data_IF_571352783701
#
_entry.id   IF_571352783701
#
_cell.length_a   1.000
_cell.length_b   1.000
_cell.length_c   1.000
_cell.angle_alpha   90.00
_cell.angle_beta   90.00
_cell.angle_gamma   90.00
#
_symmetry.space_group_name_H-M   'P 1'
#
loop_
_entity.id
_entity.type
_entity.pdbx_description
1 polymer ?
#
# COMPACT_ATOMS: atom_id res chain seq x y z
N UNK A 1 38.43 -30.82 3.88
CA UNK A 1 37.01 -30.81 3.16
C UNK A 1 36.24 -30.13 4.43
N UNK A 2 36.43 -28.98 4.55
CA UNK A 2 36.10 -27.93 5.90
C UNK A 2 35.44 -26.10 4.74
N UNK A 3 34.62 -25.90 5.60
CA UNK A 3 34.29 -24.43 4.44
C UNK A 3 33.13 -24.33 3.91
N UNK A 4 32.02 -24.45 4.12
CA UNK A 4 30.78 -24.02 3.38
C UNK A 4 29.57 -23.79 4.56
N UNK A 5 29.70 -22.77 5.51
CA UNK A 5 28.65 -22.68 6.65
C UNK A 5 29.04 -21.32 6.95
N UNK A 6 28.73 -19.92 6.27
CA UNK A 6 28.85 -18.90 6.74
C UNK A 6 28.21 -17.67 5.35
N UNK A 7 26.87 -17.97 5.67
CA UNK A 7 26.17 -16.92 4.57
C UNK A 7 24.76 -16.76 4.94
N UNK A 8 24.29 -17.37 6.38
CA UNK A 8 22.65 -17.15 6.09
C UNK A 8 22.52 -16.37 7.50
N UNK A 9 23.21 -15.55 7.89
CA UNK A 9 23.50 -15.16 9.22
C UNK A 9 23.05 -13.82 9.56
N UNK A 10 22.47 -12.90 8.36
CA UNK A 10 22.81 -11.43 7.93
C UNK A 10 21.30 -10.66 7.74
N UNK A 11 20.15 -11.37 8.14
CA UNK A 11 19.31 -10.45 8.18
C UNK A 11 18.11 -10.21 9.52
N UNK A 12 18.05 -11.32 10.12
CA UNK A 12 17.43 -11.04 11.64
C UNK A 12 18.35 -10.42 12.36
N UNK A 13 19.88 -10.14 12.31
CA UNK A 13 20.59 -9.63 13.10
C UNK A 13 19.98 -7.90 12.94
N UNK A 14 20.18 -7.75 11.64
CA UNK A 14 19.87 -6.15 10.63
C UNK A 14 18.92 -5.34 11.49
N UNK A 15 17.89 -5.54 11.84
CA UNK A 15 16.80 -5.26 12.30
C UNK A 15 16.81 -4.50 14.13
N UNK A 16 17.56 -5.51 14.81
CA UNK A 16 18.31 -5.24 16.14
C UNK A 16 19.58 -4.38 15.96
N UNK A 17 20.34 -4.49 15.13
CA UNK A 17 21.18 -4.05 14.67
C UNK A 17 21.31 -2.35 13.87
N UNK A 18 20.33 -2.12 13.02
CA UNK A 18 19.89 -0.95 12.43
C UNK A 18 19.59 0.06 13.56
N UNK A 19 18.03 -0.52 14.47
CA UNK A 19 17.77 0.16 15.58
C UNK A 19 18.97 1.04 16.08
N UNK A 20 20.40 0.25 16.79
CA UNK A 20 21.30 0.77 17.30
C UNK A 20 22.22 1.53 17.03
N UNK A 21 22.30 1.81 15.10
CA UNK A 21 23.22 2.72 14.91
C UNK A 21 22.79 4.32 14.44
N UNK A 22 21.29 4.00 14.26
CA UNK A 22 20.64 5.37 14.09
C UNK A 22 20.90 6.69 15.22
N UNK A 23 20.61 5.73 16.64
CA UNK A 23 20.86 6.63 17.77
C UNK A 23 22.23 7.32 17.83
N UNK A 24 23.30 7.38 17.17
CA UNK A 24 24.36 7.71 17.51
C UNK A 24 24.06 9.34 15.75
N UNK A 25 23.42 9.40 14.92
CA UNK A 25 23.39 10.16 14.00
C UNK A 25 22.80 11.48 14.32
N UNK A 26 21.78 11.53 15.41
CA UNK A 26 21.14 12.53 15.48
C UNK A 26 21.04 13.88 16.69
N UNK A 27 22.43 13.45 17.34
CA UNK A 27 22.89 14.85 18.16
C UNK A 27 23.57 15.73 17.42
N UNK A 28 24.19 15.97 15.83
CA UNK A 28 24.84 16.92 15.96
C UNK A 28 24.19 17.88 14.58
N UNK A 29 23.42 18.44 14.54
CA UNK A 29 23.00 19.87 14.08
C UNK A 29 21.65 20.68 14.47
N UNK A 30 22.28 21.64 15.46
CA UNK A 30 21.14 22.93 16.45
C UNK A 30 22.23 23.75 15.82
N UNK A 31 22.02 25.14 14.74
CA UNK A 31 22.37 25.89 14.78
C UNK A 31 20.49 26.96 14.40
N UNK A 32 20.89 28.43 14.96
CA UNK A 32 19.52 28.53 14.63
C UNK A 32 20.00 30.21 13.63
N UNK A 33 18.96 30.14 12.35
CA UNK A 33 18.95 31.25 11.78
C UNK A 33 17.72 32.01 11.17
N UNK A 34 18.05 33.31 12.48
CA UNK A 34 17.41 34.72 12.00
C UNK A 34 15.74 35.19 11.01
N UNK A 35 15.07 35.44 11.48
CA UNK A 35 14.03 35.97 11.12
C UNK A 35 14.61 37.34 9.84
N UNK A 36 13.41 37.29 8.37
CA UNK A 36 13.25 38.48 7.95
C UNK A 36 11.88 38.15 6.92
N UNK A 37 10.89 38.46 6.76
CA UNK A 37 9.95 38.30 5.82
C UNK A 37 9.66 39.60 5.50
N UNK A 38 9.83 40.31 4.30
CA UNK A 38 8.90 41.81 4.36
C UNK A 38 7.56 41.48 2.89
N UNK A 39 7.33 42.34 3.11
CA UNK A 39 5.90 42.57 2.83
C UNK A 39 5.64 42.78 1.10
N UNK A 40 4.98 42.03 0.40
CA UNK A 40 4.49 42.87 -0.98
C UNK A 40 3.06 42.34 -1.26
N UNK A 41 2.51 44.30 -1.69
CA UNK A 41 1.14 44.22 -1.60
C UNK A 41 0.53 43.88 -2.93
N UNK A 42 -0.53 43.95 -3.36
CA UNK A 42 -1.32 44.14 -4.54
C UNK A 42 -1.75 43.26 -5.87
N UNK A 43 -2.29 43.50 -6.49
CA UNK A 43 -3.70 44.27 -6.88
C UNK A 43 -4.35 43.56 -8.07
N UNK A 44 -5.59 43.58 -8.23
CA UNK A 44 -6.59 43.58 -9.33
C UNK A 44 -7.00 42.55 -10.30
N UNK A 45 -8.39 42.12 -9.80
CA UNK A 45 -9.26 42.19 -11.16
C UNK A 45 -9.46 42.04 -12.63
N UNK A 46 -10.20 41.23 -12.57
CA UNK A 46 -11.54 41.38 -13.85
C UNK A 46 -11.65 40.31 -14.57
N UNK A 47 -12.61 39.47 -15.07
CA UNK A 47 -13.60 40.46 -15.73
C UNK A 47 -15.01 38.79 -16.01
N UNK A 48 -15.96 39.20 -15.75
CA UNK A 48 -16.92 38.55 -16.14
C UNK A 48 -17.47 38.41 -17.11
N UNK A 49 -17.99 37.42 -18.15
CA UNK A 49 -18.69 37.35 -18.77
C UNK A 49 -19.46 35.08 -18.89
N UNK A 50 -20.57 35.51 -18.18
CA UNK A 50 -21.58 34.29 -18.99
C UNK A 50 -21.89 34.58 -20.60
N UNK A 51 -22.14 33.07 -20.98
CA UNK A 51 -23.37 33.28 -21.99
C UNK A 51 -23.66 31.57 -22.66
N UNK A 52 -25.03 31.34 -21.51
CA UNK A 52 -25.87 30.73 -22.61
C UNK A 52 -25.60 29.12 -23.41
N UNK A 53 -26.33 28.27 -23.09
CA UNK A 53 -27.06 27.38 -23.65
C UNK A 53 -27.55 27.29 -24.97
N UNK A 54 -28.02 26.19 -25.81
CA UNK A 54 -29.47 26.08 -26.02
C UNK A 54 -28.78 24.49 -27.50
N UNK A 55 -29.05 23.39 -27.42
CA UNK A 55 -29.89 22.43 -27.45
C UNK A 55 -30.59 22.84 -28.84
N UNK A 56 -30.91 21.69 -29.69
CA UNK A 56 -31.62 21.77 -30.53
C UNK A 56 -31.80 19.96 -31.09
N UNK A 57 -32.55 19.06 -30.53
CA UNK A 57 -32.99 17.90 -31.28
C UNK A 57 -34.24 18.24 -32.46
N UNK A 58 -33.96 17.07 -33.46
CA UNK A 58 -34.94 16.81 -33.87
C UNK A 58 -34.62 15.28 -35.42
N UNK A 59 -35.09 14.43 -35.10
CA UNK A 59 -35.13 13.58 -36.08
C UNK A 59 -35.71 13.34 -37.18
N UNK A 60 -35.81 12.68 -38.46
CA UNK A 60 -36.89 12.47 -38.96
C UNK A 60 -36.88 11.00 -38.85
N UNK A 61 -38.17 10.24 -39.14
CA UNK A 61 -38.43 9.13 -39.05
C UNK A 61 -38.63 8.13 -40.51
N UNK A 62 -38.82 7.12 -40.53
CA UNK A 62 -39.01 6.30 -41.76
C UNK A 62 -39.24 6.34 -42.95
N UNK A 63 -38.16 5.38 -43.38
CA UNK A 63 -38.64 4.88 -45.34
C UNK A 63 -38.79 3.26 -45.32
N UNK A 64 -39.65 2.47 -45.18
CA UNK A 64 -40.05 1.08 -45.10
C UNK A 64 -39.42 0.34 -46.30
N UNK A 65 -39.55 -1.08 -46.15
CA UNK A 65 -39.51 -2.13 -46.78
C UNK A 65 -38.42 -2.45 -47.90
N UNK A 66 -37.45 -3.43 -48.21
CA UNK A 66 -37.80 -4.67 -49.25
C UNK A 66 -37.01 -5.79 -48.01
N UNK A 67 -37.99 -7.13 -48.30
CA UNK A 67 -37.64 -8.31 -47.96
C UNK A 67 -36.91 -8.76 -48.93
N UNK A 68 -35.42 -9.19 -48.64
CA UNK A 68 -34.54 -9.96 -49.75
C UNK A 68 -34.07 -11.28 -48.65
N UNK A 69 -34.50 -12.72 -48.91
CA UNK A 69 -34.87 -13.64 -48.85
C UNK A 69 -32.92 -13.99 -48.57
N UNK A 70 -31.93 -14.40 -47.84
CA UNK A 70 -30.76 -14.73 -48.07
C UNK A 70 -30.76 -16.23 -47.30
N UNK A 71 -29.60 -16.93 -47.98
CA UNK A 71 -29.73 -18.30 -48.05
C UNK A 71 -28.59 -18.33 -46.37
N UNK A 72 -29.10 -19.73 -45.92
CA UNK A 72 -28.43 -20.02 -44.67
C UNK A 72 -27.29 -20.68 -44.78
N UNK A 73 -26.34 -19.54 -44.15
CA UNK A 73 -24.76 -20.18 -44.11
C UNK A 73 -24.84 -20.44 -42.42
N UNK A 74 -24.71 -22.10 -42.86
CA UNK A 74 -24.13 -22.16 -41.25
C UNK A 74 -23.02 -21.78 -40.83
N UNK A 75 -23.22 -20.95 -39.89
CA UNK A 75 -21.66 -20.42 -39.19
C UNK A 75 -21.84 -21.45 -38.04
N UNK A 76 -19.88 -21.68 -37.84
CA UNK A 76 -19.97 -22.86 -36.84
C UNK A 76 -19.49 -22.35 -35.49
N UNK A 77 -20.99 -22.43 -34.43
CA UNK A 77 -20.99 -21.69 -33.48
C UNK A 77 -19.56 -22.44 -32.62
N UNK A 78 -18.36 -21.10 -32.61
CA UNK A 78 -17.29 -21.68 -31.44
C UNK A 78 -17.68 -21.48 -30.10
N UNK A 79 -17.10 -22.97 -30.11
CA UNK A 79 -17.50 -23.82 -28.51
C UNK A 79 -16.82 -22.57 -27.62
N UNK A 80 -18.02 -21.92 -26.56
CA UNK A 80 -17.31 -21.18 -25.36
C UNK A 80 -16.45 -22.27 -24.77
N UNK A 81 -15.02 -22.00 -25.09
CA UNK A 81 -14.31 -22.55 -24.09
C UNK A 81 -14.98 -21.60 -22.73
N UNK A 82 -15.14 -22.55 -21.76
CA UNK A 82 -15.38 -21.94 -20.29
C UNK A 82 -14.07 -21.70 -20.74
N UNK A 83 -13.46 -20.10 -20.07
CA UNK A 83 -11.88 -19.73 -19.86
C UNK A 83 -12.61 -19.56 -18.09
N UNK A 84 -12.20 -20.24 -17.63
CA UNK A 84 -12.40 -20.20 -15.97
C UNK A 84 -11.65 -19.52 -15.61
N UNK A 85 -12.06 -17.99 -16.04
CA UNK A 85 -11.54 -16.54 -15.21
C UNK A 85 -10.99 -17.34 -13.87
N UNK A 86 -9.67 -17.47 -13.30
CA UNK A 86 -9.44 -17.84 -12.22
C UNK A 86 -9.60 -16.83 -11.46
N UNK A 87 -10.57 -15.54 -11.17
CA UNK A 87 -10.58 -14.51 -10.41
C UNK A 87 -10.34 -15.18 -8.64
N UNK A 88 -8.75 -15.36 -8.55
CA UNK A 88 -8.45 -15.05 -7.43
C UNK A 88 -9.30 -14.15 -6.22
N UNK A 89 -10.41 -14.74 -5.51
CA UNK A 89 -11.04 -13.92 -4.61
C UNK A 89 -10.06 -13.62 -3.58
N UNK A 90 -9.72 -12.33 -3.80
CA UNK A 90 -8.55 -11.92 -3.18
C UNK A 90 -8.64 -12.17 -1.51
N UNK A 91 -7.79 -12.85 -1.18
CA UNK A 91 -8.64 -13.75 0.40
C UNK A 91 -8.66 -12.73 1.64
N UNK A 92 -9.57 -12.47 2.12
CA UNK A 92 -9.72 -11.77 3.69
C UNK A 92 -9.02 -12.33 4.36
N UNK A 93 -8.07 -13.39 4.40
CA UNK A 93 -7.17 -13.65 5.11
C UNK A 93 -5.56 -12.45 4.91
N UNK A 94 -5.23 -12.71 6.53
CA UNK A 94 -3.59 -12.12 6.43
C UNK A 94 -2.66 -12.48 5.37
N UNK A 95 -1.91 -11.98 4.85
CA UNK A 95 -0.56 -12.23 4.54
C UNK A 95 0.49 -11.86 4.91
N UNK A 96 1.56 -11.89 4.86
CA UNK A 96 2.36 -11.43 5.37
C UNK A 96 4.03 -11.52 4.78
N UNK A 97 5.10 -10.33 5.05
CA UNK A 97 6.00 -10.48 4.71
C UNK A 97 7.31 -10.87 5.63
N UNK A 98 8.24 -11.13 5.01
CA UNK A 98 10.11 -11.30 6.18
C UNK A 98 10.12 -10.28 6.72
N UNK A 99 9.88 -9.20 7.00
CA UNK A 99 9.88 -7.86 7.08
C UNK A 99 9.10 -7.60 8.19
N UNK A 100 8.34 -8.93 8.52
CA UNK A 100 6.92 -8.39 9.62
C UNK A 100 5.76 -7.48 9.28
N UNK A 101 5.52 -6.82 7.72
CA UNK A 101 4.40 -6.29 7.79
C UNK A 101 3.31 -7.05 7.22
N UNK A 102 2.43 -7.39 7.43
CA UNK A 102 0.90 -7.74 6.99
C UNK A 102 0.05 -6.75 5.93
N UNK A 103 -0.71 -7.68 5.27
CA UNK A 103 -1.45 -7.16 4.13
C UNK A 103 -2.64 -7.69 4.19
N UNK A 104 -3.72 -7.33 4.67
CA UNK A 104 -5.11 -7.53 4.50
C UNK A 104 -6.04 -7.65 2.77
N UNK A 105 -6.05 -8.16 2.17
CA UNK A 105 -7.17 -7.69 0.67
C UNK A 105 -8.47 -8.02 0.81
N UNK A 106 -9.15 -6.48 1.08
CA UNK A 106 -10.68 -6.30 1.02
C UNK A 106 -11.25 -6.40 -0.51
N UNK A 107 -12.46 -6.61 -0.39
CA UNK A 107 -13.21 -7.68 -1.28
C UNK A 107 -13.20 -6.23 -2.11
N UNK A 108 -13.23 -4.89 -2.03
CA UNK A 108 -12.68 -3.75 -3.61
C UNK A 108 -11.91 -3.94 -3.63
N UNK A 109 -10.72 -4.72 -3.96
CA UNK A 109 -8.95 -5.26 -4.39
C UNK A 109 -7.68 -4.36 -3.69
N UNK A 110 -8.62 -3.38 -2.87
CA UNK A 110 -7.50 -2.56 -1.71
C UNK A 110 -6.68 -3.77 -0.67
N UNK A 111 -5.30 -3.27 -1.01
CA UNK A 111 -4.68 -3.85 0.47
C UNK A 111 -4.35 -3.06 1.73
N UNK A 112 -4.84 -3.11 2.92
CA UNK A 112 -4.76 -2.71 3.80
C UNK A 112 -3.55 -3.23 4.54
N UNK A 113 -2.63 -2.36 4.80
CA UNK A 113 -1.33 -2.61 5.38
C UNK A 113 -0.96 -2.35 6.61
N UNK A 114 -0.21 -3.50 7.95
CA UNK A 114 0.13 -3.01 8.77
C UNK A 114 1.31 -3.47 9.66
N UNK A 115 1.83 -3.51 10.74
CA UNK A 115 2.77 -4.34 11.26
C UNK A 115 2.32 -5.53 12.25
N UNK A 116 2.81 -6.95 12.19
CA UNK A 116 2.29 -7.81 13.25
C UNK A 116 2.76 -7.69 14.54
N UNK A 117 2.01 -8.45 15.13
CA UNK A 117 2.18 -8.77 16.53
C UNK A 117 3.82 -8.79 17.41
N UNK A 118 4.50 -9.79 16.24
CA UNK A 118 5.51 -9.95 16.89
C UNK A 118 6.71 -8.46 16.42
N UNK A 119 6.02 -8.10 15.65
CA UNK A 119 6.89 -6.73 15.02
C UNK A 119 6.96 -5.67 16.28
N UNK A 120 5.38 -5.37 16.55
CA UNK A 120 5.50 -4.51 18.04
C UNK A 120 6.02 -4.77 18.93
N UNK A 121 5.75 -5.86 19.48
CA UNK A 121 6.83 -6.40 20.23
C UNK A 121 7.96 -6.19 20.83
N UNK A 122 8.57 -6.15 19.29
CA UNK A 122 9.95 -6.15 19.42
C UNK A 122 10.52 -4.44 19.40
N UNK A 123 9.72 -3.84 18.84
CA UNK A 123 9.87 -2.14 18.88
C UNK A 123 9.49 -1.51 20.21
N UNK A 124 8.30 -2.11 20.71
CA UNK A 124 8.80 -1.39 22.22
C UNK A 124 7.34 -0.58 21.77
N UNK A 125 7.04 0.39 22.84
CA UNK A 125 5.95 1.54 22.75
C UNK A 125 6.28 2.60 21.70
N UNK A 126 5.44 2.61 20.56
CA UNK A 126 5.54 3.23 19.27
C UNK A 126 5.12 4.76 19.70
N UNK A 127 5.99 5.46 19.38
CA UNK A 127 5.42 7.09 20.11
C UNK A 127 5.85 7.76 18.61
N UNK A 128 6.22 7.40 17.99
CA UNK A 128 5.94 7.99 16.50
C UNK A 128 5.62 7.11 14.76
N UNK A 129 4.58 7.83 14.24
CA UNK A 129 4.22 7.18 12.75
C UNK A 129 4.60 7.67 11.55
N UNK A 130 6.18 7.91 10.95
CA UNK A 130 6.15 8.63 9.64
C UNK A 130 5.53 7.49 8.60
N UNK A 131 4.39 7.80 7.81
CA UNK A 131 3.47 7.69 7.30
C UNK A 131 3.61 8.21 5.41
N UNK A 132 3.44 7.41 4.35
CA UNK A 132 3.30 8.04 3.13
C UNK A 132 2.28 8.86 2.62
N UNK A 133 2.84 9.97 1.79
CA UNK A 133 1.43 11.06 1.32
C UNK A 133 0.67 10.23 0.49
N UNK A 134 -0.78 10.15 0.48
CA UNK A 134 -1.98 9.27 -0.35
C UNK A 134 -1.03 9.87 -1.79
N UNK A 135 -1.59 9.34 -2.63
CA UNK A 135 -0.93 9.44 -4.06
C UNK A 135 0.38 8.80 -4.12
N UNK A 136 0.84 8.32 -3.08
CA UNK A 136 2.47 7.93 -3.49
C UNK A 136 2.19 6.57 -4.28
N UNK A 137 3.24 6.03 -5.44
CA UNK A 137 3.44 5.32 -6.02
C UNK A 137 4.47 4.43 -5.10
N UNK A 138 4.51 2.97 -4.98
CA UNK A 138 5.63 2.61 -4.50
C UNK A 138 5.37 1.00 -5.07
N UNK A 139 6.73 0.16 -5.14
CA UNK A 139 6.95 -0.82 -5.64
C UNK A 139 7.08 -1.96 -4.39
N UNK A 140 7.07 -3.15 -4.75
CA UNK A 140 7.15 -4.48 -3.71
C UNK A 140 8.64 -3.76 -3.29
N UNK A 141 8.59 -4.13 -1.68
CA UNK A 141 10.24 -3.64 -1.30
C UNK A 141 10.44 -2.16 -1.21
N UNK A 142 9.48 -1.02 -1.98
CA UNK A 142 9.87 -0.28 -1.40
C UNK A 142 9.78 0.31 -0.43
N UNK A 143 10.56 1.25 0.28
CA UNK A 143 10.50 1.76 1.88
C UNK A 143 9.38 3.16 1.55
N UNK A 144 8.55 3.11 2.76
CA UNK A 144 7.38 4.00 2.76
C UNK A 144 6.90 4.97 3.36
N UNK A 145 7.74 4.38 5.05
CA UNK A 145 7.87 4.92 6.16
C UNK A 145 8.50 4.27 6.89
N UNK A 146 8.56 4.90 8.47
CA UNK A 146 9.18 4.43 9.43
C UNK A 146 8.33 4.51 11.02
N UNK A 147 8.54 3.42 11.95
CA UNK A 147 8.03 3.57 12.99
C UNK A 147 9.06 3.68 14.06
N UNK A 148 8.71 4.53 14.97
CA UNK A 148 9.82 5.00 16.01
C UNK A 148 9.54 5.04 17.22
N UNK A 149 10.01 3.70 18.57
CA UNK A 149 9.56 3.63 19.70
C UNK A 149 10.39 4.38 20.71
N UNK A 150 10.55 4.69 22.39
CA UNK A 150 11.58 4.76 22.88
C UNK A 150 13.15 4.12 23.02
N UNK A 151 12.88 2.43 22.72
CA UNK A 151 13.73 1.92 22.03
C UNK A 151 14.61 1.31 21.10
N UNK A 152 13.51 1.75 19.92
CA UNK A 152 14.17 1.71 18.38
C UNK A 152 13.17 2.11 17.36
N UNK A 153 13.83 2.21 16.35
CA UNK A 153 13.53 2.62 15.29
C UNK A 153 13.19 1.62 14.14
N UNK A 154 12.57 1.54 13.39
CA UNK A 154 12.54 0.86 12.48
C UNK A 154 11.91 1.77 10.72
N UNK A 155 12.17 1.25 9.78
CA UNK A 155 12.15 1.38 8.27
C UNK A 155 10.34 0.38 7.78
N UNK A 156 9.74 0.81 7.14
CA UNK A 156 8.37 0.01 7.02
C UNK A 156 8.49 -0.39 5.27
N UNK A 157 8.63 -1.55 4.66
CA UNK A 157 8.53 -1.78 3.12
C UNK A 157 7.52 -2.17 3.07
N UNK A 158 7.05 -1.62 2.10
CA UNK A 158 6.10 -1.54 1.11
C UNK A 158 5.72 -3.43 0.24
N UNK A 159 4.43 -4.13 1.02
CA UNK A 159 4.76 -5.24 0.48
C UNK A 159 4.24 -6.06 -1.05
N UNK A 160 3.64 -5.35 -1.39
CA UNK A 160 3.02 -4.79 -2.81
C UNK A 160 3.52 -3.70 -3.77
N UNK A 161 3.13 -3.86 -5.44
CA UNK A 161 3.43 -2.94 -5.94
C UNK A 161 1.82 -2.27 -6.08
N UNK A 162 1.85 -0.48 -5.83
CA UNK A 162 0.33 -0.30 -5.97
C UNK A 162 0.94 1.49 -5.58
N UNK A 163 -0.55 2.12 -5.21
CA UNK A 163 -0.94 3.14 -4.90
C UNK A 163 -0.93 3.64 -3.40
N UNK A 164 -0.67 4.22 -2.84
CA UNK A 164 -1.48 4.86 -1.57
C UNK A 164 -2.83 5.08 -1.78
N UNK A 165 -3.59 4.60 -1.49
CA UNK A 165 -4.86 5.07 -1.68
C UNK A 165 -5.81 6.02 0.46
N UNK A 166 -4.89 5.84 1.17
CA UNK A 166 -5.23 6.33 2.43
C UNK A 166 -4.48 5.65 3.43
N UNK A 167 -4.27 7.06 4.43
CA UNK A 167 -3.51 6.31 5.25
C UNK A 167 -4.27 6.63 7.06
N UNK A 168 -3.64 6.18 8.12
CA UNK A 168 -4.52 5.92 8.99
C UNK A 168 -4.29 7.54 9.91
N UNK A 169 -4.71 8.10 10.02
CA UNK A 169 -4.55 9.84 10.43
C UNK A 169 -4.48 9.44 12.38
N UNK A 170 -5.00 8.54 12.79
CA UNK A 170 -5.56 8.21 13.82
C UNK A 170 -4.06 8.08 14.36
N UNK A 171 -3.00 7.89 13.55
CA UNK A 171 -1.66 7.55 14.37
C UNK A 171 -0.92 8.70 14.78
N UNK A 172 -1.13 9.93 14.02
CA UNK A 172 -0.81 11.23 14.65
C UNK A 172 -0.44 11.43 16.15
N UNK A 173 -1.93 11.39 16.62
CA UNK A 173 -2.18 11.32 17.94
C UNK A 173 -2.45 10.55 18.84
N UNK A 174 -2.45 9.29 18.25
CA UNK A 174 -2.56 8.03 19.19
C UNK A 174 -1.34 6.81 18.18
N UNK A 175 -0.20 6.78 18.48
CA UNK A 175 0.80 5.73 17.79
C UNK A 175 0.69 4.73 18.32
N UNK A 176 0.23 4.58 19.69
CA UNK A 176 0.18 3.42 20.38
C UNK A 176 -1.34 2.57 19.77
N UNK A 177 -1.75 2.89 19.06
CA UNK A 177 -2.62 1.66 18.33
C UNK A 177 -2.08 0.97 17.62
N UNK A 178 -0.43 0.83 17.37
CA UNK A 178 0.17 -0.10 16.88
C UNK A 178 0.36 -0.96 17.72
N UNK A 179 0.26 -0.59 18.97
CA UNK A 179 0.93 -1.33 20.03
C UNK A 179 -0.26 -2.94 20.21
N UNK A 180 -1.23 -1.66 20.45
CA UNK A 180 -2.96 -2.57 21.15
C UNK A 180 -3.87 -3.21 19.85
N UNK A 181 -3.82 -2.49 19.04
CA UNK A 181 -4.46 -3.22 18.20
C UNK A 181 -4.07 -3.56 16.20
N UNK A 182 -2.85 -3.77 16.61
CA UNK A 182 -1.52 -4.09 15.22
C UNK A 182 -2.61 -4.64 13.57
N UNK A 183 -3.62 -5.27 14.24
CA UNK A 183 -4.56 -6.35 13.01
C UNK A 183 -5.85 -5.40 12.88
N UNK A 184 -6.52 -4.35 13.83
CA UNK A 184 -7.61 -3.97 13.57
C UNK A 184 -7.14 -2.00 13.35
N UNK A 185 -7.30 -1.21 14.54
CA UNK A 185 -7.57 -0.06 14.30
C UNK A 185 -5.79 0.59 14.28
N UNK A 186 -4.41 -0.50 14.50
CA UNK A 186 -3.23 0.05 13.95
C UNK A 186 -3.18 -0.31 12.79
N UNK A 187 -3.62 -0.33 12.15
CA UNK A 187 -3.26 -0.33 10.32
C UNK A 187 -2.75 0.82 10.01
N UNK A 188 -1.87 0.49 9.25
CA UNK A 188 -0.76 1.90 8.56
C UNK A 188 -1.29 2.63 7.20
N UNK A 189 -1.03 2.23 6.11
CA UNK A 189 -2.18 2.42 4.83
C UNK A 189 -2.59 1.66 4.55
N UNK A 190 -3.46 2.00 3.22
CA UNK A 190 -4.28 0.84 2.32
C UNK A 190 -3.86 1.59 0.76
N UNK A 191 -3.64 0.60 -0.27
CA UNK A 191 -3.00 0.69 -1.21
C UNK A 191 -3.75 -0.10 -2.22
N UNK A 192 -3.84 0.36 -3.40
CA UNK A 192 -4.14 -0.03 -4.40
C UNK A 192 -3.41 -1.53 -4.86
N UNK A 193 -3.78 -2.66 -5.94
CA UNK A 193 -2.60 -4.00 -5.78
C UNK A 193 -2.50 -3.65 -7.50
N UNK A 194 -1.49 -3.12 -7.95
CA UNK A 194 -1.05 -3.51 -9.53
C UNK A 194 -0.45 -4.56 -9.79
N UNK A 195 -0.39 -5.66 -8.95
CA UNK A 195 0.04 -6.83 -9.45
C UNK A 195 -0.74 -7.84 -8.46
N UNK A 196 -1.13 -8.81 -8.45
CA UNK A 196 -2.03 -9.58 -7.64
C UNK A 196 -0.85 -10.82 -7.22
N UNK A 197 0.10 -10.96 -8.38
CA UNK A 197 0.48 -12.03 -8.05
C UNK A 197 1.31 -11.96 -6.84
N UNK A 198 1.91 -10.93 -6.90
CA UNK A 198 2.58 -10.67 -5.44
C UNK A 198 1.99 -11.25 -3.98
N UNK A 199 0.68 -10.93 -3.86
CA UNK A 199 -0.05 -11.10 -3.04
C UNK A 199 0.18 -13.13 -2.11
N UNK A 200 0.27 -13.86 -3.81
CA UNK A 200 0.23 -15.13 -3.67
C UNK A 200 1.44 -15.39 -3.11
N UNK A 201 2.44 -14.99 -3.48
CA UNK A 201 4.50 -15.01 -2.92
C UNK A 201 4.34 -14.85 -1.66
N UNK A 202 3.12 -13.85 -1.14
CA UNK A 202 3.49 -13.83 0.33
C UNK A 202 2.96 -14.89 1.19
N UNK A 203 3.66 -15.18 2.39
CA UNK A 203 3.43 -16.19 3.89
C UNK A 203 1.96 -16.00 3.91
N UNK A 204 0.94 -17.10 4.07
CA UNK A 204 -0.13 -16.89 4.89
C UNK A 204 0.38 -17.37 6.63
N UNK A 205 -0.65 -17.05 7.62
CA UNK A 205 -0.64 -17.47 8.98
C UNK A 205 0.04 -18.37 9.13
N UNK A 206 -0.20 -19.64 8.86
CA UNK A 206 0.64 -20.60 9.08
C UNK A 206 2.15 -20.69 8.61
N UNK A 207 2.28 -20.48 7.56
CA UNK A 207 3.78 -20.12 7.10
C UNK A 207 4.51 -18.80 7.84
N UNK A 208 3.68 -18.16 8.04
CA UNK A 208 4.67 -16.94 9.02
C UNK A 208 4.88 -17.01 10.41
N UNK A 209 3.92 -17.92 11.71
CA UNK A 209 4.17 -18.78 12.40
C UNK A 209 5.30 -19.58 12.47
N UNK A 210 5.43 -20.67 11.75
CA UNK A 210 6.93 -21.05 11.06
C UNK A 210 7.69 -20.17 11.06
N UNK A 211 7.95 -19.38 10.55
CA UNK A 211 8.94 -18.47 10.24
C UNK A 211 9.15 -17.02 11.59
N UNK A 212 8.73 -16.97 12.24
CA UNK A 212 8.84 -16.35 14.09
C UNK A 212 9.53 -17.77 14.63
N UNK A 213 8.91 -18.86 14.57
CA UNK A 213 9.74 -19.49 15.62
C UNK A 213 11.12 -20.24 14.78
N UNK A 214 11.16 -19.84 13.88
CA UNK A 214 12.63 -20.04 13.43
C UNK A 214 13.64 -19.39 13.86
N UNK A 215 13.19 -17.80 14.23
CA UNK A 215 14.07 -16.85 14.24
C UNK A 215 14.26 -16.72 15.37
N UNK A 216 13.20 -17.02 16.17
CA UNK A 216 12.91 -17.44 18.64
C UNK A 216 14.58 -18.54 18.65
N UNK A 217 14.49 -19.42 17.44
CA UNK A 217 15.25 -20.91 18.16
C UNK A 217 16.69 -20.50 17.56
#
# INVERSE_FOLDING_TARGET
MSSQRAVVSSTASRWQQNAAVVSKATVEQAEPLAHHQLAAEMSASGVLRSFSSNFSTAWPLLTRSALLLSPLRLSPKPYNGRTIASSSRLSAALKFTDKHEWVRVDDNGTGTVGISNFAQEALGDVVYCGLPEVGTQLAQQDEFGALESVKAASELYSPLTGEVVEVNTLLADNPGLVNKSCYKDGWLMKMTIANPAEVDALMDEAAYEKYIRSIED
#
